data_IF_807334358087
#
_entry.id   IF_807334358087
#
_cell.length_a   1.000
_cell.length_b   1.000
_cell.length_c   1.000
_cell.angle_alpha   90.00
_cell.angle_beta   90.00
_cell.angle_gamma   90.00
#
_symmetry.space_group_name_H-M   'P 1'
#
loop_
_entity.id
_entity.type
_entity.pdbx_description
1 polymer ?
#
# COMPACT_ATOMS: atom_id res chain seq x y z
N UNK A 1 5.29 -4.70 51.84
CA UNK A 1 6.07 -4.30 50.72
C UNK A 1 5.36 -5.07 49.39
N UNK A 2 4.50 -4.09 49.03
CA UNK A 2 3.58 -5.21 47.53
C UNK A 2 4.41 -4.69 46.60
N UNK A 3 5.01 -5.38 45.52
CA UNK A 3 5.98 -5.03 44.22
C UNK A 3 4.46 -5.28 43.20
N UNK A 4 3.79 -4.57 43.17
CA UNK A 4 2.89 -4.42 41.73
C UNK A 4 3.88 -4.62 40.51
N UNK A 5 3.41 -6.13 39.74
CA UNK A 5 4.39 -6.46 38.69
C UNK A 5 3.81 -5.26 37.78
N UNK A 6 5.04 -4.00 37.27
CA UNK A 6 4.90 -3.39 36.32
C UNK A 6 5.21 -3.60 34.89
N UNK A 7 5.68 -5.37 34.76
CA UNK A 7 6.87 -5.25 33.75
C UNK A 7 6.62 -5.08 32.28
N UNK A 8 4.96 -5.26 32.22
CA UNK A 8 4.20 -5.48 30.88
C UNK A 8 3.62 -4.21 29.98
N UNK A 9 3.65 -3.39 31.10
CA UNK A 9 3.41 -1.98 30.55
C UNK A 9 4.69 -0.77 30.54
N UNK A 10 5.75 -1.38 31.03
CA UNK A 10 7.26 -0.53 30.51
C UNK A 10 7.35 -0.59 29.33
N UNK A 11 7.58 -2.47 28.63
CA UNK A 11 7.95 -3.06 27.77
C UNK A 11 7.37 -2.22 26.62
N UNK A 12 5.52 -2.08 26.33
CA UNK A 12 5.24 -2.00 25.35
C UNK A 12 5.55 -0.49 24.72
N UNK A 13 5.52 0.35 26.31
CA UNK A 13 5.65 1.78 25.95
C UNK A 13 6.97 1.93 25.38
N UNK A 14 8.56 0.85 25.47
CA UNK A 14 9.34 1.24 24.88
C UNK A 14 9.72 1.04 23.61
N UNK A 15 8.67 -0.27 23.40
CA UNK A 15 8.67 -0.73 21.92
C UNK A 15 7.61 0.29 21.19
N UNK A 16 6.93 1.06 21.39
CA UNK A 16 5.84 2.15 20.95
C UNK A 16 6.71 3.27 20.40
N UNK A 17 7.89 3.31 21.96
CA UNK A 17 8.61 4.51 21.18
C UNK A 17 9.56 4.83 20.50
N UNK A 18 9.88 3.05 20.17
CA UNK A 18 11.18 2.64 19.13
C UNK A 18 10.32 2.87 18.15
N UNK A 19 9.63 2.29 17.46
CA UNK A 19 8.48 2.43 16.69
C UNK A 19 8.55 3.40 16.22
N UNK A 20 7.80 4.35 16.92
CA UNK A 20 7.60 5.49 16.17
C UNK A 20 9.10 6.40 15.94
N UNK A 21 10.12 6.65 16.88
CA UNK A 21 11.10 6.84 16.00
C UNK A 21 11.68 6.51 14.97
N UNK A 22 11.71 4.88 14.74
CA UNK A 22 12.12 4.64 13.78
C UNK A 22 11.51 5.29 12.29
N UNK A 23 9.82 5.46 12.50
CA UNK A 23 8.70 5.84 11.51
C UNK A 23 9.16 7.04 11.13
N UNK A 24 9.56 8.27 11.97
CA UNK A 24 9.95 9.54 11.95
C UNK A 24 11.40 9.06 11.16
N UNK A 25 11.85 8.75 11.83
CA UNK A 25 13.32 8.61 10.50
C UNK A 25 13.02 8.01 9.44
N UNK A 26 11.66 7.02 9.19
CA UNK A 26 11.75 7.25 7.46
C UNK A 26 10.72 8.47 7.05
N UNK A 27 10.19 9.70 7.85
CA UNK A 27 9.51 10.85 7.06
C UNK A 27 10.46 11.37 6.36
N UNK A 28 12.16 11.11 6.59
CA UNK A 28 13.16 12.06 5.74
C UNK A 28 13.93 11.21 4.88
N UNK A 29 13.20 10.14 4.23
CA UNK A 29 13.97 9.53 3.08
C UNK A 29 12.95 9.75 1.65
N UNK A 30 13.54 9.50 0.58
CA UNK A 30 12.53 10.05 -0.67
C UNK A 30 12.29 8.69 -1.51
N UNK A 31 12.89 7.68 -1.19
CA UNK A 31 13.03 6.47 -1.74
C UNK A 31 12.83 5.30 -0.46
N UNK A 32 11.76 4.66 -0.31
CA UNK A 32 11.66 3.12 0.75
C UNK A 32 11.55 1.98 -0.46
N UNK A 33 11.84 0.58 0.20
CA UNK A 33 11.19 -0.36 0.06
C UNK A 33 10.63 -0.86 1.42
N UNK A 34 9.33 -1.63 1.78
CA UNK A 34 9.12 -1.94 2.63
C UNK A 34 8.41 -3.49 2.33
N UNK A 35 8.76 -4.34 3.23
CA UNK A 35 8.50 -6.06 3.48
C UNK A 35 7.36 -5.75 4.09
N UNK A 36 6.72 -7.28 3.72
CA UNK A 36 5.53 -7.57 4.49
C UNK A 36 5.17 -7.70 6.44
N UNK A 37 6.25 -7.75 7.25
CA UNK A 37 6.79 -8.26 8.00
C UNK A 37 6.95 -6.68 8.45
N UNK A 38 7.57 -5.04 8.02
CA UNK A 38 7.36 -4.23 8.56
C UNK A 38 5.90 -3.87 8.01
N UNK A 39 4.97 -3.87 7.08
CA UNK A 39 4.01 -3.38 7.39
C UNK A 39 2.99 -3.89 8.46
N UNK A 40 3.12 -5.50 8.21
CA UNK A 40 2.60 -5.55 9.80
C UNK A 40 3.36 -5.49 11.07
N UNK A 41 3.87 -4.30 11.55
CA UNK A 41 4.45 -3.98 12.22
C UNK A 41 3.54 -2.47 12.46
N UNK A 42 3.56 -2.02 10.99
CA UNK A 42 3.28 -0.83 11.21
C UNK A 42 1.54 -0.71 11.19
N UNK A 43 0.80 -2.13 10.68
CA UNK A 43 -0.22 -1.95 10.95
C UNK A 43 -0.49 -1.93 12.36
N UNK A 44 -0.18 -2.83 13.52
CA UNK A 44 -0.51 -3.07 14.67
C UNK A 44 0.15 -1.92 15.60
N UNK A 45 0.78 -0.97 15.36
CA UNK A 45 0.92 0.50 15.42
C UNK A 45 0.21 1.51 15.14
N UNK A 46 -0.40 1.22 14.21
CA UNK A 46 -1.45 1.92 13.40
C UNK A 46 -2.88 2.22 14.33
N UNK A 47 -3.15 0.89 14.63
CA UNK A 47 -4.13 1.03 15.84
C UNK A 47 -4.10 1.63 17.33
N UNK A 48 -3.05 2.13 17.39
CA UNK A 48 -2.53 2.53 18.97
C UNK A 48 -1.95 4.00 18.75
N UNK A 49 -1.64 4.28 17.47
CA UNK A 49 -1.00 5.53 17.44
C UNK A 49 -1.03 6.37 16.02
N UNK A 50 -1.30 7.55 15.07
CA UNK A 50 -1.07 8.02 14.52
C UNK A 50 0.10 7.95 13.43
N UNK A 51 0.22 7.44 12.11
CA UNK A 51 1.37 6.99 11.31
C UNK A 51 1.93 8.63 10.99
N UNK A 52 3.01 8.91 11.02
CA UNK A 52 3.51 10.37 10.84
C UNK A 52 3.61 10.48 9.47
N UNK A 53 3.10 11.90 8.75
CA UNK A 53 3.60 11.72 7.41
C UNK A 53 5.18 11.70 6.63
N UNK A 54 4.69 11.11 5.95
CA UNK A 54 6.04 10.60 4.76
C UNK A 54 6.06 11.98 3.87
N UNK A 55 5.90 12.69 3.62
CA UNK A 55 6.34 13.95 3.06
C UNK A 55 7.26 14.19 2.03
N UNK A 56 8.40 13.46 2.32
CA UNK A 56 9.49 13.40 1.36
C UNK A 56 9.83 12.52 0.50
N UNK A 57 8.77 10.87 0.61
CA UNK A 57 8.81 9.95 -0.14
C UNK A 57 8.20 10.19 -1.67
N UNK A 58 8.65 9.63 -2.26
CA UNK A 58 8.52 10.49 -4.22
C UNK A 58 8.64 8.87 -4.74
N UNK A 59 9.05 7.50 -3.83
CA UNK A 59 9.23 6.35 -4.54
C UNK A 59 8.95 5.54 -3.08
N UNK A 60 7.50 4.95 -3.49
CA UNK A 60 7.84 3.26 -2.60
C UNK A 60 7.79 1.91 -3.55
N UNK A 61 8.28 1.44 -3.03
CA UNK A 61 8.05 -0.21 -3.00
C UNK A 61 7.41 -1.20 -1.85
N UNK A 62 6.67 -1.58 -1.69
CA UNK A 62 5.87 -1.80 -0.32
C UNK A 62 5.44 -3.38 -1.02
N UNK A 63 5.40 -4.28 0.14
CA UNK A 63 4.80 -5.84 0.19
C UNK A 63 3.48 -5.89 1.12
N UNK A 64 2.48 -6.30 0.65
CA UNK A 64 1.05 -6.77 1.33
C UNK A 64 0.84 -7.88 1.58
N UNK A 65 0.62 -8.35 2.56
CA UNK A 65 -0.31 -9.32 2.77
C UNK A 65 -2.31 -9.10 2.55
N UNK A 66 -2.64 -10.23 1.71
CA UNK A 66 -3.68 -9.83 1.56
C UNK A 66 -4.46 -9.47 3.09
N UNK A 67 -4.53 -10.35 4.66
CA UNK A 67 -4.98 -9.35 5.72
C UNK A 67 -4.64 -8.20 5.97
N UNK A 68 -3.53 -7.49 5.61
CA UNK A 68 -2.98 -6.14 6.03
C UNK A 68 -3.29 -5.24 4.36
N UNK A 69 -3.86 -5.52 3.48
CA UNK A 69 -4.03 -4.65 2.02
C UNK A 69 -4.85 -3.62 2.19
N UNK A 70 -5.86 -4.01 3.49
CA UNK A 70 -6.74 -2.69 4.17
C UNK A 70 -6.13 -1.49 4.51
N UNK A 71 -4.88 -1.55 5.17
CA UNK A 71 -4.03 -0.77 5.32
C UNK A 71 -3.62 0.40 4.14
N UNK A 72 -3.54 -0.31 3.23
CA UNK A 72 -3.03 0.60 1.87
C UNK A 72 -3.35 1.80 1.85
N UNK A 73 -4.27 1.97 1.95
CA UNK A 73 -4.92 3.17 1.36
C UNK A 73 -4.56 4.63 2.76
N UNK A 74 -4.87 4.16 3.64
CA UNK A 74 -4.58 4.62 4.86
C UNK A 74 -3.14 5.29 5.01
N UNK A 75 -2.11 4.12 4.56
CA UNK A 75 -0.56 4.67 4.55
C UNK A 75 -0.23 5.53 3.53
N UNK A 76 -1.10 5.23 2.25
CA UNK A 76 -0.85 5.53 0.81
C UNK A 76 -1.15 7.38 1.43
N UNK A 77 -2.04 7.17 2.41
CA UNK A 77 -2.25 9.02 2.78
C UNK A 77 -1.41 9.36 3.18
N UNK A 78 -0.52 9.16 4.08
CA UNK A 78 0.71 9.68 4.58
C UNK A 78 1.71 9.99 4.03
N UNK A 79 1.46 9.28 2.29
CA UNK A 79 2.70 9.65 1.74
C UNK A 79 2.39 10.69 0.81
N UNK A 80 1.72 12.55 0.94
CA UNK A 80 1.20 13.26 0.18
C UNK A 80 2.00 13.74 -1.56
N UNK A 81 3.00 13.40 -1.22
CA UNK A 81 3.94 13.29 -2.68
C UNK A 81 4.62 12.18 -3.33
N UNK A 82 3.51 11.27 -3.37
CA UNK A 82 4.67 9.97 -4.00
C UNK A 82 4.32 10.42 -5.70
N UNK A 83 5.03 9.55 -6.28
CA UNK A 83 5.36 9.51 -7.64
C UNK A 83 5.15 8.22 -7.92
N UNK A 84 5.99 7.13 -7.70
CA UNK A 84 6.27 5.99 -8.07
C UNK A 84 5.84 5.40 -6.77
N UNK A 85 4.61 4.23 -7.12
CA UNK A 85 4.50 3.26 -6.15
C UNK A 85 4.42 1.11 -6.85
N UNK A 86 5.57 0.79 -6.12
CA UNK A 86 5.73 -0.89 -6.41
C UNK A 86 4.63 -1.61 -5.56
N UNK A 87 4.29 -2.31 -6.17
CA UNK A 87 3.19 -3.23 -5.05
C UNK A 87 3.21 -4.54 -5.42
N UNK A 88 3.68 -5.15 -4.67
CA UNK A 88 3.83 -6.20 -4.33
C UNK A 88 2.40 -7.02 -3.81
N UNK A 89 1.91 -7.89 -3.95
CA UNK A 89 1.12 -8.51 -2.80
C UNK A 89 1.11 -9.78 -2.84
N UNK A 90 -0.06 -10.54 -2.18
CA UNK A 90 -0.25 -11.90 -2.15
C UNK A 90 -2.24 -11.84 -2.25
N UNK A 91 -2.68 -12.95 -2.82
CA UNK A 91 -4.03 -13.25 -2.10
C UNK A 91 -4.14 -14.40 -2.18
N UNK A 92 -4.75 -14.84 -0.75
CA UNK A 92 -5.02 -16.28 -0.69
C UNK A 92 -6.32 -17.07 -1.01
N UNK A 93 -7.02 -15.94 -1.34
CA UNK A 93 -8.40 -16.11 -0.85
C UNK A 93 -8.76 -15.30 -2.92
N UNK A 94 -9.68 -16.79 -3.16
CA UNK A 94 -10.47 -16.83 -4.45
C UNK A 94 -11.21 -15.22 -4.90
N UNK A 95 -12.34 -15.05 -3.40
CA UNK A 95 -12.64 -14.27 -3.48
C UNK A 95 -12.42 -13.34 -2.44
N UNK A 96 -12.18 -11.61 -2.66
CA UNK A 96 -11.82 -10.56 -1.51
C UNK A 96 -12.79 -9.49 -1.40
N UNK A 97 -13.31 -9.94 -0.15
CA UNK A 97 -14.35 -8.63 0.00
C UNK A 97 -14.48 -7.57 0.52
N UNK A 98 -12.81 -7.11 0.54
CA UNK A 98 -12.15 -5.52 0.97
C UNK A 98 -13.05 -4.63 -0.22
N UNK A 99 -13.63 -3.83 1.09
CA UNK A 99 -13.66 -2.81 -0.10
C UNK A 99 -12.75 -1.53 0.39
N UNK A 100 -11.99 -0.52 -0.78
CA UNK A 100 -11.42 0.26 -0.39
C UNK A 100 -12.42 1.67 -0.41
N UNK A 101 -12.94 2.16 0.44
CA UNK A 101 -13.71 3.28 0.94
C UNK A 101 -12.76 5.11 0.67
N UNK A 102 -11.54 4.90 1.27
CA UNK A 102 -11.01 5.93 1.30
C UNK A 102 -10.14 6.17 0.13
N UNK A 103 -9.51 7.32 -0.50
CA UNK A 103 -8.64 7.66 -1.53
C UNK A 103 -7.58 8.43 -1.06
N UNK A 104 -6.83 8.30 -0.66
CA UNK A 104 -5.12 9.01 -0.89
C UNK A 104 -4.91 10.34 -1.72
N UNK A 105 -5.11 11.35 -1.02
CA UNK A 105 -4.45 12.53 -1.97
C UNK A 105 -3.40 12.31 -2.80
N UNK A 106 -2.42 11.69 -2.30
CA UNK A 106 -1.04 11.25 -3.50
C UNK A 106 -1.86 11.06 -5.14
N UNK A 107 -3.31 10.21 -5.18
CA UNK A 107 -3.54 9.57 -6.17
C UNK A 107 -4.64 10.65 -7.08
N UNK A 108 -4.58 12.06 -6.57
CA UNK A 108 -5.62 13.04 -7.41
C UNK A 108 -4.17 13.53 -7.99
N UNK A 109 -3.44 14.17 -6.49
CA UNK A 109 -1.74 15.36 -6.98
C UNK A 109 -0.55 14.41 -7.71
N UNK A 110 -0.18 13.21 -7.63
CA UNK A 110 1.16 12.83 -7.63
C UNK A 110 1.40 11.77 -7.92
N UNK A 111 0.69 10.49 -7.73
CA UNK A 111 0.77 9.40 -8.54
C UNK A 111 0.92 9.25 -9.61
N UNK A 112 1.98 9.30 -9.99
CA UNK A 112 2.01 9.02 -11.66
C UNK A 112 2.30 7.81 -12.33
N UNK A 113 3.02 7.21 -11.67
CA UNK A 113 3.47 5.32 -11.92
C UNK A 113 3.07 4.22 -10.86
N UNK A 114 2.40 3.43 -11.18
CA UNK A 114 1.80 2.20 -10.03
C UNK A 114 2.39 1.17 -11.04
N UNK A 115 3.05 -0.14 -10.19
CA UNK A 115 3.48 -1.27 -10.70
C UNK A 115 2.81 -2.10 -9.88
N UNK A 116 1.98 -2.82 -10.38
CA UNK A 116 1.23 -3.91 -9.12
C UNK A 116 1.56 -5.36 -9.73
N UNK A 117 2.15 -6.15 -8.98
CA UNK A 117 3.41 -7.32 -9.04
C UNK A 117 2.39 -8.54 -7.95
N UNK A 118 2.57 -9.93 -8.38
CA UNK A 118 2.14 -10.91 -7.24
C UNK A 118 3.14 -11.87 -7.34
N UNK A 119 4.05 -12.38 -7.03
CA UNK A 119 4.71 -13.46 -6.76
C UNK A 119 3.64 -14.91 -7.49
N UNK A 120 2.42 -15.28 -6.71
CA UNK A 120 1.66 -16.14 -6.94
C UNK A 120 0.75 -15.72 -7.96
N UNK A 121 0.65 -16.76 -9.08
CA UNK A 121 -0.18 -17.24 -10.59
C UNK A 121 -1.42 -16.99 -10.02
N UNK A 122 -2.33 -17.22 -8.99
CA UNK A 122 -3.63 -17.41 -8.98
C UNK A 122 -4.45 -16.29 -8.85
N UNK A 123 -5.32 -16.29 -10.08
CA UNK A 123 -5.94 -15.34 -10.72
C UNK A 123 -7.50 -14.67 -10.16
N UNK A 124 -7.11 -14.12 -8.93
CA UNK A 124 -8.50 -13.62 -8.02
C UNK A 124 -8.98 -12.83 -8.35
N UNK A 125 -10.29 -12.57 -8.03
CA UNK A 125 -10.94 -11.46 -7.82
C UNK A 125 -10.41 -10.20 -7.76
N UNK A 126 -9.76 -10.13 -6.45
CA UNK A 126 -8.74 -9.02 -6.00
C UNK A 126 -8.07 -8.77 -6.80
N UNK A 127 -6.86 -9.38 -7.08
CA UNK A 127 -6.31 -8.85 -8.65
C UNK A 127 -6.73 -7.77 -9.70
N UNK A 128 -7.65 -7.98 -9.92
CA UNK A 128 -8.92 -6.87 -10.88
C UNK A 128 -9.49 -6.22 -9.99
N UNK A 129 -9.66 -6.05 -8.88
CA UNK A 129 -10.20 -4.84 -8.10
C UNK A 129 -9.46 -4.06 -7.77
N UNK A 130 -7.78 -4.18 -7.29
CA UNK A 130 -6.80 -3.71 -7.11
C UNK A 130 -6.54 -2.40 -8.16
N UNK A 131 -6.08 -3.13 -8.99
CA UNK A 131 -5.91 -2.72 -10.37
C UNK A 131 -6.77 -1.30 -11.13
N UNK A 132 -8.55 -1.87 -10.54
CA UNK A 132 -9.72 -0.84 -10.56
C UNK A 132 -9.85 -0.10 -9.65
N UNK A 133 -9.10 0.36 -8.71
CA UNK A 133 -8.94 1.13 -7.41
C UNK A 133 -7.84 2.07 -8.37
N UNK A 134 -6.83 1.65 -8.43
CA UNK A 134 -6.16 3.01 -9.19
C UNK A 134 -6.52 3.44 -9.87
N UNK A 135 -7.05 2.54 -11.25
CA UNK A 135 -7.25 3.16 -12.47
C UNK A 135 -8.06 4.30 -12.38
N UNK A 136 -9.71 4.14 -11.32
CA UNK A 136 -10.83 4.87 -11.02
C UNK A 136 -10.34 6.19 -9.94
N UNK A 137 -9.40 6.16 -9.40
CA UNK A 137 -9.20 6.74 -8.43
C UNK A 137 -7.83 7.67 -8.54
N UNK A 138 -6.51 7.65 -9.66
CA UNK A 138 -5.69 7.82 -9.89
C UNK A 138 -5.79 9.03 -10.68
N UNK A 139 -6.18 10.46 -10.32
CA UNK A 139 -6.16 11.08 -11.25
C UNK A 139 -5.05 11.86 -12.15
N UNK A 140 -3.67 11.54 -11.57
CA UNK A 140 -2.35 11.93 -12.08
C UNK A 140 -1.86 11.02 -12.83
N UNK A 141 -2.16 9.78 -12.99
CA UNK A 141 -1.83 8.38 -13.21
C UNK A 141 -1.34 8.24 -14.69
N UNK A 142 0.07 8.10 -15.33
CA UNK A 142 0.30 8.00 -16.29
C UNK A 142 0.81 6.59 -16.97
N UNK A 143 0.87 5.88 -16.25
CA UNK A 143 1.23 4.61 -16.47
C UNK A 143 1.10 3.21 -15.11
N UNK A 144 -0.18 2.13 -15.58
CA UNK A 144 -0.37 1.47 -14.55
C UNK A 144 0.56 0.38 -15.34
N UNK A 145 1.57 -0.56 -14.58
CA UNK A 145 2.10 -1.53 -14.94
C UNK A 145 1.00 -3.11 -14.58
N UNK A 146 1.23 -3.97 -15.26
CA UNK A 146 0.55 -4.87 -14.59
C UNK A 146 1.30 -6.49 -14.97
N UNK A 147 1.93 -7.28 -13.81
CA UNK A 147 2.67 -8.22 -14.10
C UNK A 147 1.89 -9.32 -14.64
N UNK A 148 2.75 -10.08 -15.62
CA UNK A 148 1.89 -11.09 -16.47
C UNK A 148 1.28 -12.28 -15.49
N UNK A 149 1.49 -12.58 -14.58
CA UNK A 149 0.96 -13.16 -13.39
C UNK A 149 -0.81 -13.09 -12.88
N UNK A 150 -1.22 -11.62 -13.57
CA UNK A 150 -2.54 -11.11 -13.65
C UNK A 150 -3.15 -12.04 -14.77
N UNK A 151 -2.51 -12.36 -15.95
CA UNK A 151 -3.24 -13.21 -17.23
C UNK A 151 -3.58 -12.70 -18.33
N UNK A 152 -3.65 -12.57 -19.41
CA UNK A 152 -3.93 -11.68 -20.82
C UNK A 152 -5.32 -11.56 -20.74
N UNK A 153 -6.25 -12.40 -19.89
CA UNK A 153 -7.45 -12.32 -19.97
C UNK A 153 -8.12 -10.72 -19.00
N UNK A 154 -7.32 -11.03 -18.03
CA UNK A 154 -8.14 -10.39 -16.83
C UNK A 154 -7.75 -8.70 -17.22
N UNK A 155 -6.03 -8.42 -17.60
CA UNK A 155 -5.08 -7.48 -18.56
C UNK A 155 -6.32 -6.81 -19.69
N UNK A 156 -6.79 -8.25 -20.68
CA UNK A 156 -7.63 -7.28 -21.71
C UNK A 156 -8.87 -6.94 -21.08
N UNK A 157 -9.68 -7.35 -19.82
CA UNK A 157 -10.71 -6.97 -18.81
C UNK A 157 -10.40 -5.47 -18.54
N UNK A 158 -9.35 -5.08 -17.90
CA UNK A 158 -9.03 -3.82 -17.31
C UNK A 158 -8.48 -3.10 -17.92
N UNK A 159 -7.90 -2.80 -19.25
CA UNK A 159 -7.54 -1.74 -20.33
C UNK A 159 -9.19 -1.59 -20.84
N UNK A 160 -10.39 -2.16 -21.52
CA UNK A 160 -11.53 -1.59 -21.91
C UNK A 160 -12.14 -0.95 -20.11
N UNK A 161 -11.43 -0.96 -19.38
CA UNK A 161 -12.55 0.03 -18.01
C UNK A 161 -12.37 1.50 -18.42
N UNK A 162 -13.03 2.50 -18.39
CA UNK A 162 -12.95 3.59 -18.41
C UNK A 162 -11.94 3.92 -17.12
N UNK A 163 -10.70 5.00 -17.31
CA UNK A 163 -9.64 5.35 -16.78
C UNK A 163 -9.95 6.87 -15.82
N UNK A 164 -9.45 6.95 -14.90
CA UNK A 164 -10.02 8.65 -14.64
C UNK A 164 -8.87 9.64 -14.79
N UNK A 165 -7.59 8.91 -15.07
CA UNK A 165 -6.98 9.53 -16.23
C UNK A 165 -6.47 9.44 -17.61
N UNK A 166 -7.35 10.44 -18.54
CA UNK A 166 -7.00 9.99 -20.03
C UNK A 166 -5.76 9.70 -20.21
N UNK A 167 -4.80 9.84 -19.81
CA UNK A 167 -3.08 9.92 -20.08
C UNK A 167 -2.70 8.56 -20.04
N UNK A 168 -3.81 7.71 -18.98
CA UNK A 168 -2.94 6.78 -18.30
C UNK A 168 -2.93 5.47 -19.42
N UNK A 169 -1.64 5.27 -19.64
CA UNK A 169 -1.30 3.57 -20.53
C UNK A 169 -1.55 2.41 -19.55
N UNK A 170 -2.11 1.57 -20.23
CA UNK A 170 -2.24 0.24 -19.12
C UNK A 170 -1.28 -0.76 -20.07
N UNK A 171 0.13 -1.15 -19.36
CA UNK A 171 0.97 -1.73 -20.29
C UNK A 171 1.50 -3.31 -19.07
N UNK A 172 1.87 -4.23 -19.94
CA UNK A 172 2.05 -5.40 -18.73
C UNK A 172 4.00 -5.10 -18.73
N UNK A 173 4.65 -5.81 -17.46
CA UNK A 173 5.92 -5.74 -17.20
C UNK A 173 6.35 -6.72 -16.55
#
# INVERSE_FOLDING_TARGET
>A
MVIHHTLDQDDDSYRRTMIRNFLTGMSTVSGMKISFNTMEVIHDYSKLELLPQFSNLYWLHASFLESFLELMPTFLGCCPNLHTLVLEFEFDKEEWPIKFSYVPSCFVSSLKYVELSTPVTTRTSGQMKLAIYFMRNCAALKKLTLSESFGDDIIKKIKKIPRRSRRCSIVTG
#
